data_IF_120325936032
#
_entry.id   IF_120325936032
#
_cell.length_a   1.000
_cell.length_b   1.000
_cell.length_c   1.000
_cell.angle_alpha   90.00
_cell.angle_beta   90.00
_cell.angle_gamma   90.00
#
_symmetry.space_group_name_H-M   'P 1'
#
loop_
_entity.id
_entity.type
_entity.pdbx_description
1 polymer ?
#
# COMPACT_ATOMS: atom_id res chain seq x y z
N UNK A 1 -11.06 69.77 -74.66
CA UNK A 1 -10.86 70.03 -73.32
C UNK A 1 -10.83 68.56 -72.89
N UNK A 2 -10.22 68.11 -71.51
CA UNK A 2 -10.21 67.15 -70.73
C UNK A 2 -10.75 65.38 -71.13
N UNK A 3 -9.88 64.93 -71.82
CA UNK A 3 -8.87 63.62 -71.35
C UNK A 3 -9.57 63.23 -70.19
N UNK A 4 -10.34 61.48 -69.91
CA UNK A 4 -10.03 60.91 -68.92
C UNK A 4 -10.46 59.63 -68.86
N UNK A 5 -9.66 58.63 -69.43
CA UNK A 5 -9.48 57.38 -69.10
C UNK A 5 -9.72 56.57 -68.21
N UNK A 6 -10.19 55.72 -67.89
CA UNK A 6 -10.12 54.64 -66.97
C UNK A 6 -10.20 53.21 -67.33
N UNK A 7 -9.45 52.20 -67.62
CA UNK A 7 -8.95 51.32 -67.02
C UNK A 7 -9.47 49.97 -66.41
N UNK A 8 -9.95 49.14 -67.20
CA UNK A 8 -10.41 47.68 -66.93
C UNK A 8 -9.34 46.94 -66.06
N UNK A 9 -9.66 47.14 -64.42
CA UNK A 9 -8.52 46.08 -63.58
C UNK A 9 -9.40 44.30 -64.01
N UNK A 10 -8.44 43.63 -64.55
CA UNK A 10 -8.55 42.52 -64.30
C UNK A 10 -8.48 41.72 -62.61
N UNK A 11 -9.46 41.23 -61.68
CA UNK A 11 -9.46 40.63 -61.30
C UNK A 11 -8.80 38.92 -61.13
N UNK A 12 -7.78 38.94 -60.66
CA UNK A 12 -7.02 37.42 -60.94
C UNK A 12 -7.20 37.00 -59.43
N UNK A 13 -8.32 36.23 -59.09
CA UNK A 13 -8.56 35.15 -58.26
C UNK A 13 -7.51 34.13 -57.88
N UNK A 14 -6.51 34.61 -56.81
CA UNK A 14 -5.53 33.66 -56.46
C UNK A 14 -6.30 32.41 -55.47
N UNK A 15 -6.73 31.35 -56.37
CA UNK A 15 -6.75 30.21 -55.01
C UNK A 15 -5.71 29.80 -54.35
N UNK A 16 -5.45 30.01 -53.21
CA UNK A 16 -4.61 29.58 -52.47
C UNK A 16 -5.20 28.02 -51.99
N UNK A 17 -4.30 26.87 -52.79
CA UNK A 17 -4.25 25.41 -51.78
C UNK A 17 -3.74 25.52 -50.76
N UNK A 18 -4.55 25.76 -49.95
CA UNK A 18 -4.54 25.21 -48.26
C UNK A 18 -4.12 24.00 -48.09
N UNK A 19 -2.71 23.30 -48.82
CA UNK A 19 -2.64 21.87 -48.58
C UNK A 19 -2.40 21.62 -46.58
N UNK A 20 -3.75 20.82 -46.41
CA UNK A 20 -3.97 20.67 -44.80
C UNK A 20 -3.04 20.23 -44.52
N UNK A 21 -2.22 20.33 -43.86
CA UNK A 21 -1.10 19.46 -43.07
C UNK A 21 -1.55 18.82 -42.15
N UNK A 22 -1.36 17.18 -42.01
CA UNK A 22 -2.35 15.95 -41.53
C UNK A 22 -1.25 16.63 -40.44
N UNK A 23 -2.91 16.49 -39.27
CA UNK A 23 -2.74 16.86 -37.76
C UNK A 23 -1.94 15.69 -37.08
N UNK A 24 -0.81 15.96 -36.04
CA UNK A 24 -0.50 15.25 -35.27
C UNK A 24 -1.27 14.35 -35.14
N UNK A 25 -0.97 13.01 -35.15
CA UNK A 25 -2.13 11.81 -34.54
C UNK A 25 -1.97 12.19 -32.87
N UNK A 26 -2.97 12.70 -32.18
CA UNK A 26 -3.07 12.70 -31.09
C UNK A 26 -2.45 11.00 -30.23
N UNK A 27 -1.04 11.43 -29.73
CA UNK A 27 -0.84 10.18 -28.84
C UNK A 27 -2.07 10.28 -28.14
N UNK A 28 -2.24 8.95 -28.32
CA UNK A 28 -3.43 7.92 -27.43
C UNK A 28 -3.03 8.41 -26.07
N UNK A 29 -3.55 9.22 -24.98
CA UNK A 29 -3.45 9.54 -23.73
C UNK A 29 -3.24 8.10 -23.10
N UNK A 30 -2.67 8.43 -22.07
CA UNK A 30 -2.06 6.54 -21.05
C UNK A 30 -3.11 6.46 -20.89
N UNK A 31 -3.41 5.27 -20.82
CA UNK A 31 -4.84 4.67 -20.87
C UNK A 31 -5.05 5.16 -19.12
N UNK A 32 -6.04 5.86 -18.98
CA UNK A 32 -6.93 6.53 -18.52
C UNK A 32 -7.74 5.28 -17.08
N UNK A 33 -6.87 3.93 -17.23
CA UNK A 33 -7.53 3.54 -16.35
C UNK A 33 -6.87 3.05 -15.15
N UNK A 34 -5.59 3.68 -15.09
CA UNK A 34 -5.05 2.71 -13.73
C UNK A 34 -3.76 4.38 -13.38
N UNK A 35 -4.62 4.94 -12.70
CA UNK A 35 -3.93 6.54 -11.96
C UNK A 35 -4.42 7.13 -10.87
N UNK A 36 -3.69 7.94 -9.99
CA UNK A 36 -4.45 8.62 -8.88
C UNK A 36 -5.91 9.50 -9.31
N UNK A 37 -6.61 8.75 -8.92
CA UNK A 37 -7.96 9.20 -9.06
C UNK A 37 -8.94 10.14 -7.77
N UNK A 38 -8.40 10.62 -7.11
CA UNK A 38 -8.57 11.37 -5.88
C UNK A 38 -7.52 12.80 -5.50
N UNK A 39 -8.30 13.71 -5.19
CA UNK A 39 -6.76 14.30 -4.14
C UNK A 39 -6.74 13.75 -2.89
N UNK A 40 -5.89 14.75 -2.59
CA UNK A 40 -4.96 14.29 -1.05
C UNK A 40 -4.09 12.94 -1.15
N UNK A 41 -3.61 12.49 -2.00
CA UNK A 41 -2.35 11.66 -2.01
C UNK A 41 -0.94 12.75 -1.66
N UNK A 42 -0.22 11.71 -0.99
CA UNK A 42 1.42 12.10 -0.77
C UNK A 42 1.91 12.36 -2.19
N UNK A 43 2.54 12.76 -2.22
CA UNK A 43 3.71 12.96 -3.50
C UNK A 43 4.50 11.56 -3.42
N UNK A 44 4.57 10.93 -2.44
CA UNK A 44 5.17 9.29 -2.04
C UNK A 44 4.40 8.57 -2.81
N UNK A 45 2.78 8.77 -2.47
CA UNK A 45 1.98 7.67 -2.62
C UNK A 45 1.41 7.91 -4.16
N UNK A 46 1.74 9.33 -4.80
CA UNK A 46 1.59 9.36 -6.15
C UNK A 46 2.28 8.80 -6.92
N UNK A 47 3.56 8.36 -6.80
CA UNK A 47 5.07 7.94 -7.61
C UNK A 47 4.75 6.22 -7.17
N UNK A 48 4.19 5.87 -5.80
CA UNK A 48 3.69 4.26 -5.69
C UNK A 48 2.09 4.04 -7.02
N UNK A 49 1.39 4.78 -7.00
CA UNK A 49 0.21 4.49 -7.68
C UNK A 49 1.04 4.28 -9.04
N UNK A 50 1.72 5.74 -9.20
CA UNK A 50 2.49 5.41 -10.97
C UNK A 50 3.20 4.18 -11.09
N UNK A 51 4.07 3.44 -9.68
CA UNK A 51 4.69 2.58 -10.02
C UNK A 51 4.07 1.00 -10.44
N UNK A 52 2.93 0.82 -9.84
CA UNK A 52 1.88 -0.14 -9.58
C UNK A 52 1.01 -0.26 -11.18
N UNK A 53 1.00 1.02 -11.43
CA UNK A 53 0.24 1.26 -12.95
C UNK A 53 0.98 1.28 -14.43
N UNK A 54 2.33 1.37 -13.89
CA UNK A 54 3.47 0.94 -15.27
C UNK A 54 3.42 -0.69 -15.25
N UNK A 55 3.24 -1.21 -13.89
CA UNK A 55 3.19 -2.64 -14.40
C UNK A 55 1.50 -3.29 -15.40
N UNK A 56 0.99 -2.73 -14.50
CA UNK A 56 -0.55 -3.21 -15.28
C UNK A 56 -0.18 -2.48 -16.75
N UNK A 57 -0.16 -1.24 -16.99
CA UNK A 57 0.17 -1.02 -18.47
C UNK A 57 1.08 -1.49 -19.27
N UNK A 58 1.99 -2.36 -18.64
CA UNK A 58 3.05 -3.26 -19.57
C UNK A 58 2.53 -5.21 -19.48
N UNK A 59 1.51 -5.06 -18.72
CA UNK A 59 0.74 -6.26 -18.91
C UNK A 59 0.79 -7.47 -18.35
N UNK A 60 1.71 -6.94 -16.83
CA UNK A 60 2.46 -8.42 -16.50
C UNK A 60 1.92 -9.28 -15.98
N UNK A 61 1.65 -10.25 -15.39
CA UNK A 61 1.08 -11.49 -14.74
C UNK A 61 0.93 -10.72 -13.53
N UNK A 62 -0.22 -11.83 -12.98
CA UNK A 62 0.21 -12.35 -11.29
C UNK A 62 0.77 -13.58 -11.30
N UNK A 63 1.44 -13.49 -10.28
CA UNK A 63 2.27 -14.82 -10.16
C UNK A 63 1.88 -15.02 -8.45
N UNK A 64 1.86 -16.45 -8.00
CA UNK A 64 2.27 -16.72 -6.57
C UNK A 64 3.84 -16.26 -5.93
N UNK A 65 3.49 -15.99 -4.88
CA UNK A 65 5.00 -15.19 -4.44
C UNK A 65 5.86 -14.55 -4.94
N UNK A 66 5.12 -14.08 -6.25
CA UNK A 66 6.25 -13.26 -7.10
C UNK A 66 6.32 -11.72 -6.26
N UNK A 67 7.26 -10.95 -6.56
CA UNK A 67 7.80 -9.79 -6.20
C UNK A 67 8.59 -9.75 -5.07
N UNK A 68 8.87 -10.84 -4.37
CA UNK A 68 9.41 -11.34 -3.09
C UNK A 68 10.95 -11.42 -3.14
N UNK A 69 11.94 -11.43 -3.59
CA UNK A 69 13.37 -11.68 -4.44
C UNK A 69 14.04 -11.19 -3.46
N UNK A 70 15.70 -11.19 -3.73
CA UNK A 70 16.29 -10.42 -2.68
C UNK A 70 16.38 -9.14 -2.94
N UNK A 71 15.96 -8.34 -4.10
CA UNK A 71 15.86 -6.65 -4.54
C UNK A 71 13.95 -6.47 -4.61
N UNK A 72 13.03 -5.83 -4.52
CA UNK A 72 12.17 -5.33 -5.22
C UNK A 72 12.18 -5.09 -7.06
N UNK A 73 11.41 -6.10 -7.44
CA UNK A 73 10.50 -6.72 -8.46
C UNK A 73 10.43 -7.58 -9.08
N UNK A 74 10.34 -7.51 -10.35
CA UNK A 74 8.79 -8.72 -10.77
C UNK A 74 10.04 -10.15 -10.43
N UNK A 75 9.31 -11.23 -9.93
CA UNK A 75 10.15 -12.46 -9.76
C UNK A 75 9.29 -13.27 -10.85
N UNK A 76 9.77 -14.96 -11.32
CA UNK A 76 9.10 -15.83 -11.30
C UNK A 76 8.29 -16.49 -9.98
N UNK A 77 7.06 -16.93 -10.14
CA UNK A 77 6.46 -17.31 -8.33
C UNK A 77 6.51 -19.29 -8.44
N UNK A 78 5.95 -19.62 -7.86
CA UNK A 78 5.54 -21.17 -7.81
C UNK A 78 4.12 -21.27 -7.55
N UNK A 79 3.92 -23.20 -7.44
CA UNK A 79 2.48 -23.13 -7.61
C UNK A 79 1.67 -23.51 -6.21
N UNK A 80 0.45 -22.75 -6.10
CA UNK A 80 -0.04 -22.31 -4.73
C UNK A 80 -0.75 -23.75 -5.47
N UNK A 81 -0.87 -25.07 -4.15
CA UNK A 81 -1.34 -26.37 -4.11
C UNK A 81 -2.66 -26.20 -3.84
N UNK A 82 -3.05 -25.03 -3.48
CA UNK A 82 -4.86 -24.67 -3.10
C UNK A 82 -5.56 -24.14 -4.45
N UNK A 83 -4.42 -23.76 -5.40
CA UNK A 83 -4.75 -22.72 -6.55
C UNK A 83 -4.61 -23.64 -7.59
N UNK A 84 -5.41 -24.11 -8.16
CA UNK A 84 -5.25 -25.01 -9.95
C UNK A 84 -5.20 -23.41 -10.96
N UNK A 85 -5.48 -22.59 -10.74
CA UNK A 85 -4.78 -21.46 -11.89
C UNK A 85 -3.60 -21.05 -11.64
N UNK A 86 -2.46 -21.59 -10.57
CA UNK A 86 -1.48 -21.36 -10.14
C UNK A 86 -0.54 -22.12 -11.12
N UNK A 87 -0.88 -23.70 -11.45
CA UNK A 87 -0.01 -24.09 -12.43
C UNK A 87 0.97 -23.33 -13.21
N UNK A 88 0.86 -22.28 -13.46
CA UNK A 88 1.52 -21.29 -14.90
C UNK A 88 2.39 -20.41 -13.98
N UNK A 89 2.01 -19.86 -12.84
CA UNK A 89 3.28 -19.47 -11.77
C UNK A 89 4.26 -18.99 -11.69
N UNK A 90 5.13 -20.23 -12.38
CA UNK A 90 6.10 -20.34 -12.12
C UNK A 90 7.06 -19.90 -13.32
N UNK A 91 6.05 -20.03 -14.82
CA UNK A 91 6.34 -19.68 -16.11
C UNK A 91 6.32 -17.86 -16.46
N UNK A 92 5.65 -17.52 -15.03
CA UNK A 92 5.15 -15.72 -15.07
C UNK A 92 6.26 -14.99 -14.59
N UNK A 93 6.44 -14.37 -14.80
CA UNK A 93 7.68 -12.96 -14.08
C UNK A 93 6.61 -12.58 -13.92
N UNK A 94 6.50 -12.12 -12.62
CA UNK A 94 4.84 -11.13 -12.40
C UNK A 94 5.21 -11.08 -10.54
N UNK A 95 4.10 -10.66 -10.29
CA UNK A 95 3.72 -10.16 -8.90
C UNK A 95 2.83 -11.15 -8.27
N UNK A 96 2.94 -11.09 -6.74
CA UNK A 96 1.87 -11.41 -5.82
C UNK A 96 1.03 -9.98 -5.65
N UNK A 97 0.30 -9.83 -4.62
CA UNK A 97 -0.47 -8.68 -3.78
C UNK A 97 0.35 -7.93 -3.32
N UNK A 98 1.26 -8.44 -2.09
CA UNK A 98 2.30 -7.91 -1.33
C UNK A 98 3.41 -8.02 -2.41
N UNK A 99 4.00 -8.08 -3.43
CA UNK A 99 5.09 -7.73 -4.13
C UNK A 99 4.91 -7.27 -5.21
N UNK A 100 3.50 -6.58 -5.56
CA UNK A 100 3.03 -5.35 -6.32
C UNK A 100 2.92 -4.10 -5.40
N UNK A 101 2.71 -4.46 -4.36
CA UNK A 101 2.76 -2.91 -3.47
C UNK A 101 4.24 -2.86 -2.73
N UNK A 102 5.13 -4.01 -2.49
CA UNK A 102 6.55 -3.75 -2.17
C UNK A 102 7.23 -3.12 -3.14
N UNK A 103 7.13 -3.33 -4.39
CA UNK A 103 7.48 -2.52 -5.66
C UNK A 103 7.36 -1.32 -5.90
N UNK A 104 6.24 -1.46 -6.00
CA UNK A 104 5.46 0.41 -5.77
C UNK A 104 5.97 1.32 -4.61
N UNK A 105 5.90 0.59 -3.09
CA UNK A 105 6.92 1.73 -2.29
C UNK A 105 8.11 1.69 -2.59
N UNK A 106 8.52 0.75 -2.90
CA UNK A 106 10.86 1.09 -3.27
C UNK A 106 10.92 1.63 -4.68
N UNK A 107 9.96 1.68 -5.55
CA UNK A 107 9.96 2.69 -6.51
C UNK A 107 9.78 4.10 -6.12
N UNK A 108 9.09 4.15 -5.30
CA UNK A 108 8.53 5.75 -4.79
C UNK A 108 9.06 6.51 -3.65
N UNK A 109 9.96 5.16 -3.38
CA UNK A 109 10.87 5.78 -2.10
C UNK A 109 12.57 5.73 -2.07
N UNK A 110 12.89 4.91 -2.97
CA UNK A 110 14.16 4.40 -3.10
C UNK A 110 14.80 3.20 -2.43
N UNK A 111 13.95 2.76 -1.41
CA UNK A 111 14.09 1.67 -0.28
C UNK A 111 13.07 1.22 0.05
N UNK A 112 13.51 -0.10 0.44
CA UNK A 112 12.62 -1.33 1.07
C UNK A 112 12.10 -1.67 1.97
N UNK A 113 10.80 -0.73 1.83
CA UNK A 113 10.09 -0.05 3.76
C UNK A 113 8.98 -0.85 3.55
N UNK A 114 8.64 -2.15 2.59
CA UNK A 114 7.41 -2.99 2.82
C UNK A 114 7.62 -4.56 2.39
N UNK A 115 9.05 -5.30 2.77
CA UNK A 115 9.41 -6.25 2.18
C UNK A 115 8.90 -7.27 3.23
N UNK A 116 7.44 -7.56 3.58
CA UNK A 116 6.99 -8.61 3.95
C UNK A 116 5.53 -9.02 3.18
N UNK A 117 5.31 -10.16 3.67
CA UNK A 117 3.44 -10.42 2.85
C UNK A 117 2.30 -9.03 3.37
N UNK A 118 1.51 -9.32 2.75
CA UNK A 118 0.02 -8.29 2.98
C UNK A 118 0.55 -8.25 4.77
N UNK A 119 -0.15 -9.26 5.24
CA UNK A 119 -0.14 -9.20 6.73
C UNK A 119 0.91 -8.47 7.60
N UNK A 120 2.40 -8.30 7.90
CA UNK A 120 3.60 -7.75 7.39
C UNK A 120 3.36 -6.42 7.25
N UNK A 121 2.86 -5.93 5.80
CA UNK A 121 2.59 -4.76 5.45
C UNK A 121 1.80 -3.91 5.70
N UNK A 122 0.17 -4.16 6.33
CA UNK A 122 -0.80 -3.98 7.41
C UNK A 122 0.41 -3.67 8.34
N UNK A 123 1.01 -4.21 9.17
CA UNK A 123 1.45 -4.17 10.84
C UNK A 123 2.72 -3.03 10.58
N UNK A 124 3.47 -2.76 9.64
CA UNK A 124 4.32 -1.81 9.41
C UNK A 124 4.19 -1.13 10.21
N UNK A 125 5.29 -0.84 10.86
CA UNK A 125 6.20 0.36 11.64
C UNK A 125 6.66 1.86 10.83
N UNK A 126 5.84 1.91 9.86
CA UNK A 126 5.83 2.63 8.76
C UNK A 126 4.11 3.11 8.48
N UNK A 127 3.79 3.06 9.13
CA UNK A 127 2.11 3.02 9.29
C UNK A 127 1.56 4.65 9.83
N UNK A 128 1.83 5.57 9.24
CA UNK A 128 1.15 6.65 9.44
C UNK A 128 -0.33 6.45 10.46
N UNK A 129 -0.99 6.03 9.78
CA UNK A 129 -3.05 5.75 10.17
C UNK A 129 -3.63 4.38 9.64
N UNK A 130 -4.09 3.71 10.28
CA UNK A 130 -5.35 2.81 10.21
C UNK A 130 -6.68 2.72 10.40
N UNK A 131 -7.32 2.19 9.47
CA UNK A 131 -8.35 2.76 9.02
C UNK A 131 -9.64 1.51 9.64
N UNK A 132 -10.60 1.14 9.96
CA UNK A 132 -11.30 -0.16 10.29
C UNK A 132 -12.39 0.22 8.77
N UNK A 133 -12.55 -1.38 8.96
CA UNK A 133 -14.14 -2.18 8.02
C UNK A 133 -14.61 -1.00 7.75
N UNK A 134 -15.30 -0.67 9.45
CA UNK A 134 -16.31 -0.03 9.38
C UNK A 134 -16.50 1.77 9.10
N UNK A 135 -15.16 2.26 8.91
CA UNK A 135 -15.10 3.46 8.23
C UNK A 135 -15.36 3.41 6.58
N UNK A 136 -15.10 2.56 6.19
CA UNK A 136 -14.96 2.58 4.98
C UNK A 136 -13.99 3.12 4.04
N UNK A 137 -14.25 3.49 3.04
CA UNK A 137 -13.56 4.30 1.82
C UNK A 137 -13.33 5.69 1.75
N UNK A 138 -14.20 6.24 3.03
CA UNK A 138 -14.19 7.86 3.07
C UNK A 138 -13.27 8.35 3.80
N UNK A 139 -12.27 7.99 4.89
CA UNK A 139 -10.92 8.57 5.25
C UNK A 139 -9.99 8.32 4.12
N UNK A 140 -10.04 7.61 3.01
CA UNK A 140 -9.12 6.74 2.53
C UNK A 140 -8.86 8.21 1.41
N UNK A 141 -7.71 8.20 1.00
CA UNK A 141 -7.02 8.86 0.00
C UNK A 141 -6.00 7.99 -1.35
N UNK A 142 -5.73 8.26 -1.81
CA UNK A 142 -4.99 7.50 -3.28
C UNK A 142 -3.07 7.17 -2.30
N UNK A 143 -2.94 5.65 -3.00
CA UNK A 143 -1.86 5.09 -2.51
C UNK A 143 -2.14 4.77 -0.95
N UNK A 144 -3.32 4.90 -0.14
CA UNK A 144 -3.82 4.40 1.46
C UNK A 144 -3.64 2.40 0.69
N UNK A 145 -3.17 1.74 1.57
CA UNK A 145 -3.13 0.19 1.34
C UNK A 145 -4.27 -0.27 1.90
N UNK A 146 -5.31 -1.09 1.00
CA UNK A 146 -6.63 -1.92 1.45
C UNK A 146 -6.62 -3.65 1.30
N UNK A 147 -6.97 -3.78 2.72
CA UNK A 147 -6.35 -5.32 3.61
C UNK A 147 -7.80 -6.32 3.49
N UNK A 148 -7.58 -7.40 3.41
CA UNK A 148 -8.28 -8.62 3.50
C UNK A 148 -8.01 -9.93 4.04
N UNK A 149 -8.67 -10.39 5.01
CA UNK A 149 -8.73 -11.69 5.82
C UNK A 149 -9.33 -11.45 7.42
N UNK A 150 -8.57 -11.34 8.13
CA UNK A 150 -8.50 -11.52 9.82
C UNK A 150 -7.48 -10.66 10.24
N UNK A 151 -7.49 -10.46 11.18
CA UNK A 151 -6.46 -9.55 12.39
C UNK A 151 -5.32 -10.55 12.26
N UNK A 152 -4.91 -11.58 12.26
CA UNK A 152 -3.64 -12.74 12.05
C UNK A 152 -3.36 -13.57 10.83
N UNK A 153 -4.37 -12.73 10.04
CA UNK A 153 -4.21 -13.76 8.73
C UNK A 153 -4.68 -12.78 7.54
N UNK A 154 -4.30 -12.12 6.91
CA UNK A 154 -4.36 -10.68 6.02
C UNK A 154 -3.95 -11.70 4.92
N UNK A 155 -4.41 -11.84 3.96
CA UNK A 155 -4.35 -12.96 2.69
C UNK A 155 -4.59 -11.75 1.21
N UNK A 156 -5.03 -10.93 1.55
CA UNK A 156 -4.78 -9.72 -0.01
C UNK A 156 -4.54 -8.38 0.59
N UNK A 157 -4.13 -7.67 -0.17
CA UNK A 157 -3.33 -6.18 -0.42
C UNK A 157 -3.40 -5.30 -1.50
N UNK A 158 -3.97 -4.32 -1.58
CA UNK A 158 -4.45 -3.32 -3.13
C UNK A 158 -3.45 -2.39 -2.63
N UNK A 159 -3.60 -1.22 -3.17
CA UNK A 159 -2.99 0.06 -3.84
C UNK A 159 -4.85 0.96 -4.04
N UNK A 160 -4.74 2.06 -3.22
CA UNK A 160 -6.27 2.51 -3.49
C UNK A 160 -5.83 4.04 -4.53
N UNK A 161 -6.79 3.63 -5.23
CA UNK A 161 -6.71 4.54 -6.73
C UNK A 161 -7.40 5.84 -6.16
N UNK A 162 -8.56 6.03 -5.31
CA UNK A 162 -9.44 7.10 -5.23
C UNK A 162 -10.80 6.35 -6.03
N UNK A 163 -11.56 7.16 -5.71
CA UNK A 163 -13.12 6.95 -6.60
C UNK A 163 -13.47 5.74 -6.62
N UNK A 164 -13.61 4.62 -5.48
CA UNK A 164 -13.78 3.65 -5.20
C UNK A 164 -12.94 2.64 -6.11
N UNK A 165 -11.21 2.72 -6.89
CA UNK A 165 -10.73 1.93 -7.28
C UNK A 165 -9.62 1.45 -6.59
N UNK A 166 -9.29 0.23 -6.86
CA UNK A 166 -7.68 -0.02 -6.80
C UNK A 166 -7.09 -0.48 -7.73
N UNK A 167 -5.41 -0.61 -7.53
CA UNK A 167 -4.73 -1.65 -8.30
C UNK A 167 -4.34 -2.55 -7.80
N UNK A 168 -4.41 -3.68 -8.41
CA UNK A 168 -4.15 -4.91 -7.42
C UNK A 168 -3.68 -5.93 -8.20
N UNK A 169 -2.69 -7.05 -7.53
CA UNK A 169 -1.61 -8.41 -8.68
C UNK A 169 -3.70 -9.06 -7.82
N UNK A 170 -4.37 -9.85 -8.29
CA UNK A 170 -5.71 -10.28 -7.92
C UNK A 170 -5.42 -11.61 -7.73
N UNK A 171 -5.41 -12.32 -8.61
CA UNK A 171 -5.17 -14.02 -8.32
C UNK A 171 -4.85 -14.62 -9.66
N UNK A 172 -4.01 -15.96 -9.63
CA UNK A 172 -3.36 -16.80 -10.55
C UNK A 172 -3.93 -16.41 -11.88
N UNK A 173 -3.35 -17.10 -12.97
CA UNK A 173 -4.01 -17.09 -13.91
C UNK A 173 -4.60 -15.62 -14.88
N UNK A 174 -4.15 -14.50 -14.27
CA UNK A 174 -4.94 -12.72 -14.51
C UNK A 174 -3.97 -12.33 -14.51
N UNK A 175 -3.38 -11.18 -15.54
CA UNK A 175 -2.85 -9.82 -15.14
C UNK A 175 -2.98 -9.09 -13.95
N UNK A 176 -2.23 -8.18 -13.95
CA UNK A 176 -2.43 -6.95 -12.74
C UNK A 176 -3.53 -6.07 -13.44
N UNK A 177 -4.23 -5.59 -12.89
CA UNK A 177 -5.20 -4.90 -12.86
C UNK A 177 -5.90 -3.75 -12.28
N UNK A 178 -7.30 -2.65 -12.75
CA UNK A 178 -7.71 -2.20 -11.50
C UNK A 178 -9.26 -2.47 -11.59
N UNK A 179 -9.27 -2.45 -10.07
CA UNK A 179 -10.82 -3.36 -10.03
C UNK A 179 -11.48 -2.26 -9.13
N UNK A 180 -12.83 -2.67 -9.11
CA UNK A 180 -13.93 -1.49 -8.31
C UNK A 180 -13.05 -1.99 -6.58
N UNK A 181 -13.36 -1.17 -5.80
CA UNK A 181 -13.11 -1.82 -4.10
C UNK A 181 -13.95 -2.68 -3.87
N UNK A 182 -13.13 -3.99 -2.98
CA UNK A 182 -14.75 -4.48 -2.48
C UNK A 182 -14.38 -4.55 -0.97
N UNK A 183 -15.91 -4.29 -0.44
CA UNK A 183 -15.62 -3.76 1.04
C UNK A 183 -16.80 -4.96 1.26
N UNK A 184 -17.25 -5.83 0.43
CA UNK A 184 -18.00 -6.86 1.56
C UNK A 184 -17.49 -7.95 1.73
N UNK A 185 -17.71 -9.02 2.44
CA UNK A 185 -16.98 -10.02 3.15
C UNK A 185 -15.93 -9.71 4.03
N UNK A 186 -14.53 -10.37 3.84
CA UNK A 186 -13.77 -9.95 4.82
C UNK A 186 -13.10 -9.08 4.69
N UNK A 187 -13.38 -7.68 3.88
CA UNK A 187 -12.47 -6.62 3.69
C UNK A 187 -12.16 -5.98 5.40
N UNK A 188 -10.97 -5.96 6.03
CA UNK A 188 -10.55 -5.47 7.44
C UNK A 188 -10.50 -4.63 7.06
N UNK A 189 -9.95 -3.36 6.67
CA UNK A 189 -9.44 -1.96 6.95
C UNK A 189 -8.60 -1.76 5.57
N UNK A 190 -7.73 -0.42 6.30
CA UNK A 190 -6.73 0.12 5.17
C UNK A 190 -5.30 0.69 6.42
N UNK A 191 -4.63 0.84 5.93
CA UNK A 191 -3.30 1.74 6.53
C UNK A 191 -2.64 2.21 5.21
N UNK A 192 -1.85 3.85 6.13
CA UNK A 192 -1.64 4.77 5.02
C UNK A 192 -0.07 4.70 5.65
N UNK A 193 0.20 4.81 4.49
CA UNK A 193 2.10 4.37 4.43
C UNK A 193 2.56 5.81 5.25
N UNK A 194 3.73 6.21 6.02
CA UNK A 194 4.89 7.00 6.02
C UNK A 194 5.79 6.26 5.34
N UNK A 195 5.86 7.33 4.50
CA UNK A 195 7.51 6.97 3.56
C UNK A 195 8.73 7.84 4.08
N UNK A 196 8.45 8.32 5.18
CA UNK A 196 9.22 9.17 5.72
C UNK A 196 10.18 8.38 6.84
N UNK A 197 11.37 9.06 7.40
CA UNK A 197 12.28 8.18 8.69
C UNK A 197 11.25 7.80 9.61
N UNK A 198 11.24 7.01 10.04
CA UNK A 198 10.41 6.15 11.57
C UNK A 198 11.66 6.36 12.29
N UNK A 199 10.73 7.54 12.96
CA UNK A 199 11.53 7.72 14.21
C UNK A 199 10.83 7.30 16.16
N UNK A 200 11.68 7.34 16.84
CA UNK A 200 11.00 6.82 18.30
C UNK A 200 11.59 5.83 18.46
N UNK A 201 11.60 4.69 19.39
CA UNK A 201 11.95 3.33 20.04
C UNK A 201 11.28 2.44 19.09
N UNK A 202 12.35 1.71 18.42
CA UNK A 202 11.89 0.30 17.37
C UNK A 202 12.48 -0.40 17.92
N UNK A 203 11.30 -1.55 18.23
CA UNK A 203 11.43 -2.86 19.18
C UNK A 203 11.17 -4.13 18.14
N UNK A 204 11.54 -5.23 18.35
CA UNK A 204 10.25 -6.43 17.50
C UNK A 204 9.97 -7.09 18.86
N UNK A 205 8.40 -7.73 18.42
CA UNK A 205 8.12 -8.67 18.75
C UNK A 205 8.71 -10.55 19.18
N UNK A 206 7.85 -11.13 20.10
CA UNK A 206 7.81 -12.65 19.96
C UNK A 206 6.64 -13.28 19.92
N UNK A 207 6.57 -13.74 18.96
CA UNK A 207 5.47 -14.96 19.37
C UNK A 207 4.41 -14.33 17.69
N UNK A 208 3.42 -15.22 18.11
CA UNK A 208 2.20 -15.02 16.89
C UNK A 208 0.79 -15.32 17.70
N UNK A 209 -0.26 -14.59 17.14
CA UNK A 209 -1.60 -14.16 17.94
C UNK A 209 -1.38 -13.48 19.24
N UNK A 210 -0.74 -12.38 19.81
CA UNK A 210 -0.46 -11.69 20.49
C UNK A 210 -0.96 -10.43 20.33
N UNK A 211 -2.40 -10.28 21.39
CA UNK A 211 -3.12 -8.98 21.37
C UNK A 211 -2.49 -7.93 22.07
N UNK A 212 -2.77 -7.06 21.17
CA UNK A 212 -2.98 -5.78 22.09
C UNK A 212 -4.05 -4.87 22.70
N UNK A 213 -4.01 -4.30 23.60
CA UNK A 213 -4.94 -3.99 24.30
C UNK A 213 -5.18 -2.47 24.57
N UNK A 214 -6.24 -2.54 24.81
CA UNK A 214 -7.01 -0.56 25.01
C UNK A 214 -6.35 0.07 25.91
N UNK A 215 -5.78 -0.95 27.33
CA UNK A 215 -5.19 0.01 28.75
C UNK A 215 -4.34 -1.15 28.95
N UNK A 216 -3.76 -1.20 29.92
CA UNK A 216 -2.11 -2.11 30.08
C UNK A 216 -3.08 -2.96 31.37
N UNK A 217 -3.52 -3.89 30.41
CA UNK A 217 -4.85 -4.78 31.57
C UNK A 217 -4.87 -6.08 30.89
N UNK A 218 -4.78 -7.13 31.04
CA UNK A 218 -5.43 -8.32 29.94
C UNK A 218 -6.74 -8.26 29.96
N UNK A 219 -7.29 -8.13 31.12
CA UNK A 219 -8.82 -7.97 30.64
C UNK A 219 -9.32 -6.97 29.66
N UNK A 220 -8.13 -5.83 29.40
CA UNK A 220 -8.59 -4.86 28.62
C UNK A 220 -9.56 -5.02 27.01
N UNK A 221 -10.40 -4.40 26.61
CA UNK A 221 -10.44 -5.05 24.85
C UNK A 221 -9.10 -5.15 24.25
N UNK A 222 -9.55 -6.02 23.09
CA UNK A 222 -8.58 -6.14 22.47
C UNK A 222 -8.20 -5.15 21.26
N UNK A 223 -7.06 -4.58 20.83
CA UNK A 223 -7.34 -3.76 19.74
C UNK A 223 -7.06 -4.54 18.36
N UNK A 224 -5.71 -4.91 18.25
CA UNK A 224 -4.76 -5.81 17.32
C UNK A 224 -4.28 -7.46 17.66
N UNK A 225 -4.15 -8.27 16.91
CA UNK A 225 -3.45 -9.54 17.26
C UNK A 225 -2.35 -8.99 16.03
N UNK A 226 -1.15 -9.55 16.40
CA UNK A 226 -0.24 -9.88 15.62
C UNK A 226 0.48 -10.87 15.12
N UNK A 227 -0.02 -11.26 13.72
CA UNK A 227 0.09 -12.58 12.66
C UNK A 227 1.59 -13.34 13.39
N UNK A 228 2.25 -12.70 13.77
CA UNK A 228 3.73 -12.91 13.80
C UNK A 228 4.71 -12.45 14.64
N UNK A 229 5.95 -12.47 14.70
CA UNK A 229 6.87 -11.18 15.03
C UNK A 229 6.47 -9.95 14.44
N UNK A 230 6.58 -8.63 15.09
CA UNK A 230 6.23 -7.43 14.22
C UNK A 230 7.01 -6.82 14.92
N UNK A 231 7.48 -5.61 13.92
CA UNK A 231 8.26 -4.68 14.07
C UNK A 231 7.47 -3.43 14.95
N UNK A 232 7.93 -2.69 16.02
CA UNK A 232 6.62 -1.92 16.17
C UNK A 232 7.52 -0.69 17.11
N UNK A 233 7.11 0.59 17.28
CA UNK A 233 7.12 1.16 17.89
C UNK A 233 7.05 1.62 18.96
N UNK A 234 7.80 1.81 19.98
CA UNK A 234 7.23 1.99 21.63
C UNK A 234 7.30 3.60 21.76
N UNK A 235 5.99 4.32 22.45
CA UNK A 235 6.54 6.04 22.56
C UNK A 235 6.79 5.99 24.07
N UNK A 236 6.41 5.08 25.18
CA UNK A 236 6.45 5.38 26.29
C UNK A 236 6.21 3.75 27.16
N UNK A 237 6.44 3.61 28.56
CA UNK A 237 6.13 2.05 29.49
C UNK A 237 5.64 2.65 30.78
N UNK A 238 4.83 1.93 30.93
CA UNK A 238 4.78 1.91 32.55
C UNK A 238 4.68 0.65 33.58
N UNK A 239 4.87 0.59 35.05
CA UNK A 239 4.39 -0.52 35.56
C UNK A 239 2.35 -0.40 35.95
N UNK A 240 1.66 -1.96 35.32
CA UNK A 240 0.44 -1.70 35.28
C UNK A 240 0.32 -3.35 35.83
N UNK A 241 -0.76 -4.13 35.52
CA UNK A 241 -1.31 -5.44 36.15
C UNK A 241 0.33 -6.30 35.77
N UNK A 242 1.13 -6.94 36.57
CA UNK A 242 1.77 -8.31 35.99
C UNK A 242 1.20 -9.49 35.81
N UNK A 243 1.54 -9.62 34.82
CA UNK A 243 1.54 -10.86 33.85
C UNK A 243 2.45 -11.92 33.88
N UNK A 244 1.89 -13.15 33.85
CA UNK A 244 2.57 -14.55 33.79
C UNK A 244 2.29 -15.21 32.49
N UNK A 245 3.46 -15.44 31.97
CA UNK A 245 3.27 -15.97 30.23
C UNK A 245 4.71 -16.84 30.32
N UNK A 246 4.51 -18.37 29.46
CA UNK A 246 5.58 -18.93 29.02
C UNK A 246 7.00 -19.06 29.95
N UNK A 247 6.67 -19.02 31.55
CA UNK A 247 7.53 -19.12 32.64
C UNK A 247 8.14 -17.83 32.75
N UNK A 248 7.72 -16.59 32.30
CA UNK A 248 7.99 -14.95 32.45
C UNK A 248 6.83 -14.23 33.40
N UNK A 249 7.69 -13.75 33.94
CA UNK A 249 6.73 -12.65 34.85
C UNK A 249 7.04 -11.34 34.92
N UNK A 250 6.13 -10.35 34.41
CA UNK A 250 6.54 -9.07 34.40
C UNK A 250 5.15 -7.64 34.82
N UNK A 251 5.40 -6.81 35.00
CA UNK A 251 4.56 -6.13 35.26
C UNK A 251 4.49 -4.65 34.53
N UNK A 252 5.38 -4.28 33.24
CA UNK A 252 6.07 -3.60 32.70
C UNK A 252 4.74 -3.89 31.56
N UNK A 253 4.58 -2.69 30.77
CA UNK A 253 3.54 -2.07 29.70
C UNK A 253 4.12 -0.93 29.33
N UNK A 254 3.93 -1.27 27.69
CA UNK A 254 4.50 -0.08 26.59
C UNK A 254 2.94 0.25 25.65
N UNK A 255 3.42 1.32 25.66
CA UNK A 255 2.22 1.73 24.67
C UNK A 255 2.68 1.95 23.28
N UNK A 256 2.09 1.48 22.39
CA UNK A 256 2.24 1.54 20.72
C UNK A 256 1.61 2.60 19.89
N UNK A 257 2.23 3.66 20.08
CA UNK A 257 1.53 4.82 19.13
C UNK A 257 0.91 4.46 17.84
N UNK A 258 1.50 3.37 17.06
CA UNK A 258 0.79 3.13 15.57
C UNK A 258 -0.67 2.36 15.79
N UNK A 259 -0.94 1.65 16.98
CA UNK A 259 -2.06 0.98 17.24
C UNK A 259 -2.66 1.61 18.38
N UNK A 260 -2.24 2.60 19.13
CA UNK A 260 -3.07 3.56 20.19
C UNK A 260 -3.59 2.34 21.27
N UNK A 261 -2.50 1.53 21.46
CA UNK A 261 -3.08 0.48 22.17
C UNK A 261 -1.23 -0.17 23.05
N UNK A 262 -1.59 -0.80 24.15
CA UNK A 262 -1.26 -1.53 25.19
C UNK A 262 -0.84 -2.61 24.94
N UNK A 263 0.92 -2.89 25.00
CA UNK A 263 1.33 -4.72 24.85
C UNK A 263 2.20 -4.68 25.86
N UNK A 264 2.17 -6.04 27.22
CA UNK A 264 3.13 -6.37 27.88
C UNK A 264 4.43 -6.31 27.15
N UNK A 265 5.16 -6.23 27.92
CA UNK A 265 7.01 -6.25 27.71
C UNK A 265 7.09 -7.59 27.87
N UNK A 266 6.60 -8.69 28.32
CA UNK A 266 6.65 -9.99 27.95
C UNK A 266 7.20 -10.62 26.89
N UNK A 267 6.40 -9.71 25.52
CA UNK A 267 6.38 -10.28 24.22
C UNK A 267 6.89 -9.48 23.40
N UNK A 268 7.79 -8.35 23.66
CA UNK A 268 8.81 -7.27 23.21
C UNK A 268 10.13 -7.68 23.78
N UNK A 269 11.15 -8.21 22.20
CA UNK A 269 12.21 -8.39 22.43
C UNK A 269 13.14 -7.34 23.38
N UNK A 270 13.48 -7.30 24.32
CA UNK A 270 14.57 -6.99 25.10
C UNK A 270 14.62 -6.83 26.59
N UNK A 271 15.18 -6.24 27.85
CA UNK A 271 15.21 -6.30 28.98
C UNK A 271 13.73 -6.17 29.58
N UNK A 272 13.48 -6.65 30.85
CA UNK A 272 11.78 -6.35 31.10
C UNK A 272 10.92 -4.97 31.12
N UNK A 273 11.88 -3.74 31.49
CA UNK A 273 12.28 -2.54 31.13
C UNK A 273 12.59 -2.43 30.17
N UNK A 274 12.28 -1.92 29.13
CA UNK A 274 13.13 -1.49 27.75
C UNK A 274 13.60 -0.25 28.02
N UNK A 275 14.77 -0.31 27.42
CA UNK A 275 16.38 0.26 27.59
C UNK A 275 15.91 1.68 26.55
N UNK A 276 16.17 3.13 27.42
CA UNK A 276 15.87 3.98 26.62
C UNK A 276 14.43 4.90 26.20
N UNK A 277 13.52 3.47 26.66
CA UNK A 277 11.73 3.71 26.69
C UNK A 277 11.56 5.18 27.88
N UNK A 278 10.85 6.16 27.52
CA UNK A 278 10.56 6.61 28.86
C UNK A 278 9.58 6.14 29.76
N UNK A 279 9.18 6.89 30.79
CA UNK A 279 7.88 6.23 31.46
C UNK A 279 6.71 7.28 31.01
N UNK A 280 5.91 6.62 30.62
CA UNK A 280 4.14 7.12 29.78
C UNK A 280 3.50 8.22 31.19
N UNK A 281 3.17 9.34 30.70
CA UNK A 281 2.70 10.26 31.78
C UNK A 281 1.13 10.33 31.77
N UNK A 282 0.74 9.12 31.04
CA UNK A 282 -0.96 8.70 31.28
C UNK A 282 -1.19 7.54 31.47
#
# INVERSE_FOLDING_TARGET
MLRRSRLIGALVAVFVFLLGAPAPASALAPDDRCAVRAPGASAAAERAVAAACKQVAAGVWYTWGGGHGPKPGPTYGQVDPTDPASEHDPERLGFDCSGLVRHAYAEATGSDILNSPASGQYYTHHAAERFTAAQGLAPLVPGDLLVWGKSWDLHHIAIYLGEGKMVEARQSGTKLMVSDVRLSGDYYGAVRVDTGPVTGHVFRTWGSGVWTKAEPSTRAARVYAFPGPTTIRVQCQKHAEEVTSDGYTNDAWSYLPDYKAWMTNIYIQGPAWLNGVPTCTF
#
